data_IF_415044641465
#
_entry.id   IF_415044641465
#
_cell.length_a   1.000
_cell.length_b   1.000
_cell.length_c   1.000
_cell.angle_alpha   90.00
_cell.angle_beta   90.00
_cell.angle_gamma   90.00
#
_symmetry.space_group_name_H-M   'P 1'
#
loop_
_entity.id
_entity.type
_entity.pdbx_description
1 polymer ?
#
# COMPACT_ATOMS: atom_id res chain seq x y z
N UNK A 1 23.29 14.20 23.89
CA UNK A 1 22.52 13.52 24.69
C UNK A 1 21.45 13.18 23.38
N UNK A 2 21.02 12.02 23.67
CA UNK A 2 20.09 11.38 22.54
C UNK A 2 19.04 11.88 22.77
N UNK A 3 18.52 12.12 21.18
CA UNK A 3 17.41 12.67 21.58
C UNK A 3 16.03 12.25 22.21
N UNK A 4 16.02 10.74 22.09
CA UNK A 4 14.47 9.64 22.72
C UNK A 4 14.82 10.64 24.07
N UNK A 5 16.19 10.39 24.87
CA UNK A 5 15.97 11.10 26.40
C UNK A 5 15.24 12.16 26.94
N UNK A 6 15.06 13.30 25.59
CA UNK A 6 14.10 14.10 25.91
C UNK A 6 12.74 13.57 25.57
N UNK A 7 12.88 13.12 24.44
CA UNK A 7 11.30 12.39 24.33
C UNK A 7 10.59 11.29 25.63
N UNK A 8 11.36 11.02 26.19
CA UNK A 8 10.76 10.26 27.50
C UNK A 8 11.05 10.83 28.89
N UNK A 9 11.19 12.47 28.34
CA UNK A 9 10.54 13.73 29.72
C UNK A 9 9.21 14.22 29.28
N UNK A 10 8.75 13.93 27.99
CA UNK A 10 7.41 14.62 27.61
C UNK A 10 6.07 13.54 28.80
N UNK A 11 5.60 14.84 28.83
CA UNK A 11 4.20 14.11 30.15
C UNK A 11 2.87 15.18 29.37
N UNK A 12 1.41 14.15 29.86
CA UNK A 12 0.52 14.86 29.83
C UNK A 12 0.25 14.62 28.28
N UNK A 13 -0.37 15.05 27.77
CA UNK A 13 -1.16 14.56 26.13
C UNK A 13 0.19 14.81 24.81
N UNK A 14 1.04 15.66 25.41
CA UNK A 14 2.75 15.11 24.05
C UNK A 14 3.04 14.11 25.02
N UNK A 15 2.45 13.23 25.86
CA UNK A 15 3.51 11.98 25.99
C UNK A 15 2.18 10.95 25.28
N UNK A 16 0.86 10.95 25.23
CA UNK A 16 -0.02 9.98 24.77
C UNK A 16 0.43 10.46 23.32
N UNK A 17 0.81 11.26 23.03
CA UNK A 17 0.68 11.72 21.21
C UNK A 17 2.45 11.30 20.82
N UNK A 18 3.43 10.93 21.86
CA UNK A 18 4.15 10.24 21.33
C UNK A 18 4.03 8.58 21.47
N UNK A 19 3.34 8.00 22.47
CA UNK A 19 2.81 6.63 22.67
C UNK A 19 2.12 6.13 21.82
N UNK A 20 1.20 6.87 20.39
CA UNK A 20 0.81 6.88 19.48
C UNK A 20 1.46 6.70 18.28
N UNK A 21 2.63 6.95 18.97
CA UNK A 21 3.61 7.49 17.34
C UNK A 21 3.68 5.47 17.26
N UNK A 22 4.13 4.61 18.07
CA UNK A 22 4.41 3.39 18.15
C UNK A 22 3.04 2.31 18.11
N UNK A 23 3.79 1.37 17.29
CA UNK A 23 2.59 0.09 17.39
C UNK A 23 3.32 -1.26 16.87
N UNK A 24 2.43 -2.01 15.89
CA UNK A 24 3.16 -3.21 15.33
C UNK A 24 4.06 -2.71 14.31
N UNK A 25 3.78 -1.95 13.54
CA UNK A 25 4.56 -1.27 12.52
C UNK A 25 6.09 -0.87 12.94
N UNK A 26 6.27 -0.26 13.91
CA UNK A 26 7.72 -0.20 14.97
C UNK A 26 6.95 0.00 16.43
N UNK A 27 7.54 -1.48 17.14
CA UNK A 27 7.77 -1.41 18.19
C UNK A 27 8.56 -0.16 19.63
N UNK A 28 7.85 -0.04 20.65
CA UNK A 28 8.81 1.67 21.12
C UNK A 28 9.77 0.91 21.89
N UNK A 29 9.82 -0.58 22.29
CA UNK A 29 11.10 -1.13 22.50
C UNK A 29 12.00 -1.08 21.40
N UNK A 30 12.31 -1.19 20.33
CA UNK A 30 13.13 -1.16 19.32
C UNK A 30 13.86 -0.07 19.85
N UNK A 31 12.65 0.94 19.21
CA UNK A 31 13.01 2.42 19.70
C UNK A 31 13.81 2.86 20.61
N UNK A 32 13.50 1.85 21.85
CA UNK A 32 14.34 2.61 22.95
C UNK A 32 15.76 1.61 23.08
N UNK A 33 15.75 0.41 22.51
CA UNK A 33 16.55 -0.05 22.90
C UNK A 33 18.14 0.18 21.65
N UNK A 34 17.76 0.85 20.72
CA UNK A 34 18.48 0.73 19.54
C UNK A 34 18.27 3.00 19.11
N UNK A 35 17.81 3.37 20.49
CA UNK A 35 17.78 5.14 20.11
C UNK A 35 18.98 5.56 19.11
N UNK A 36 20.15 5.54 19.92
CA UNK A 36 21.30 5.95 19.71
C UNK A 36 22.03 5.52 18.35
N UNK A 37 21.79 3.94 18.37
CA UNK A 37 22.01 3.71 16.61
C UNK A 37 21.16 4.32 15.56
N UNK A 38 20.01 4.38 15.57
CA UNK A 38 19.03 5.41 14.94
C UNK A 38 19.05 6.54 14.63
N UNK A 39 18.95 7.35 15.90
CA UNK A 39 19.72 8.98 15.32
C UNK A 39 20.95 9.08 14.82
N UNK A 40 21.89 8.33 14.44
CA UNK A 40 23.11 8.28 14.01
C UNK A 40 22.96 7.99 12.47
N UNK A 41 22.33 7.22 11.93
CA UNK A 41 21.53 6.72 10.39
C UNK A 41 20.96 8.37 10.01
N UNK A 42 21.61 8.60 8.58
CA UNK A 42 21.54 9.26 7.55
C UNK A 42 19.84 9.35 6.86
N UNK A 43 19.29 8.92 7.61
CA UNK A 43 17.86 8.80 7.33
C UNK A 43 17.53 9.44 6.17
N UNK A 44 17.84 11.19 6.10
CA UNK A 44 17.53 12.39 5.39
C UNK A 44 18.28 12.12 3.97
N UNK A 45 19.77 11.38 4.22
CA UNK A 45 20.03 11.32 2.74
C UNK A 45 19.27 10.34 1.57
N UNK A 46 18.26 9.37 2.34
CA UNK A 46 17.60 8.33 1.64
C UNK A 46 16.89 9.22 0.61
N UNK A 47 16.62 9.10 -0.48
CA UNK A 47 15.88 9.53 -1.82
C UNK A 47 14.71 8.74 -1.98
N UNK A 48 13.02 9.19 -1.48
CA UNK A 48 12.12 7.89 -1.60
C UNK A 48 11.68 8.26 -2.71
N UNK A 49 11.91 9.19 -3.53
CA UNK A 49 11.26 9.22 -4.77
C UNK A 49 12.20 8.69 -6.12
N UNK A 50 13.46 8.43 -5.86
CA UNK A 50 14.45 7.58 -6.27
C UNK A 50 14.57 6.04 -6.12
N UNK A 51 13.73 4.95 -7.45
CA UNK A 51 14.12 4.12 -7.13
C UNK A 51 15.23 3.25 -6.83
N UNK A 52 16.68 4.06 -7.35
CA UNK A 52 17.98 3.83 -7.71
C UNK A 52 18.52 4.06 -5.64
N UNK A 53 17.93 4.31 -4.99
CA UNK A 53 18.18 4.55 -3.63
C UNK A 53 17.97 3.04 -2.61
N UNK A 54 16.69 2.13 -3.61
CA UNK A 54 16.35 0.83 -2.66
C UNK A 54 17.38 -0.05 -2.22
N UNK A 55 18.35 0.19 -2.54
CA UNK A 55 19.74 -1.09 -2.26
C UNK A 55 20.45 -0.06 -0.77
N UNK A 56 20.21 1.13 -0.19
CA UNK A 56 20.33 1.92 0.40
C UNK A 56 19.65 1.58 1.60
N UNK A 57 18.27 1.95 1.39
CA UNK A 57 17.02 1.28 2.33
C UNK A 57 16.94 0.38 2.99
N UNK A 58 17.46 -1.38 2.22
CA UNK A 58 18.01 -2.04 1.77
C UNK A 58 18.95 -2.41 2.97
N UNK A 59 19.91 -1.88 2.60
CA UNK A 59 21.00 -1.94 3.93
C UNK A 59 20.59 -1.42 5.56
N UNK A 60 19.99 -0.47 5.36
CA UNK A 60 19.74 0.37 6.37
C UNK A 60 18.51 -0.99 7.26
N UNK A 61 17.84 -1.32 6.93
CA UNK A 61 17.14 -2.12 7.12
C UNK A 61 18.15 -3.48 7.57
N UNK A 62 18.36 -3.62 7.09
CA UNK A 62 19.46 -5.02 7.53
C UNK A 62 20.31 -4.81 8.35
N UNK A 63 21.32 -3.71 8.41
CA UNK A 63 21.72 -2.97 9.87
C UNK A 63 21.01 -2.50 11.13
N UNK A 64 19.87 -2.28 10.77
CA UNK A 64 18.86 -2.38 12.17
C UNK A 64 18.80 -3.73 12.49
N UNK A 65 18.20 -4.72 11.69
CA UNK A 65 17.59 -5.61 12.17
C UNK A 65 19.54 -6.51 12.84
N UNK A 66 20.80 -6.49 12.49
CA UNK A 66 21.96 -6.32 12.27
C UNK A 66 22.27 -5.69 14.18
N UNK A 67 21.37 -5.23 14.14
CA UNK A 67 22.09 -3.79 15.54
C UNK A 67 21.37 -4.97 16.89
N UNK A 68 19.93 -4.90 16.43
CA UNK A 68 18.81 -5.33 17.14
C UNK A 68 19.26 -6.48 17.65
N UNK A 69 19.81 -7.83 16.65
CA UNK A 69 20.42 -8.67 17.04
C UNK A 69 21.83 -8.84 17.59
N UNK A 70 22.45 -7.95 17.42
CA UNK A 70 23.80 -7.24 18.49
C UNK A 70 23.76 -7.55 19.98
N UNK A 71 22.18 -6.48 19.84
CA UNK A 71 22.08 -5.77 21.25
C UNK A 71 21.39 -7.26 22.13
N UNK A 72 20.47 -7.64 20.98
CA UNK A 72 20.21 -9.21 21.85
C UNK A 72 20.96 -10.15 22.44
N UNK A 73 22.29 -10.13 21.83
CA UNK A 73 23.20 -11.33 22.36
C UNK A 73 24.26 -10.57 23.82
N UNK A 74 24.45 -9.49 23.83
CA UNK A 74 25.07 -9.07 24.58
C UNK A 74 23.81 -9.20 26.07
N UNK A 75 22.60 -9.68 25.87
CA UNK A 75 21.98 -9.93 26.99
C UNK A 75 22.61 -11.16 27.68
N UNK A 76 22.92 -11.00 28.53
CA UNK A 76 22.96 -12.06 29.82
C UNK A 76 22.55 -11.99 31.22
N UNK A 77 22.18 -13.28 31.40
CA UNK A 77 21.63 -13.35 33.30
C UNK A 77 20.03 -13.41 32.96
N UNK A 78 19.47 -13.80 33.94
CA UNK A 78 17.88 -13.87 34.23
C UNK A 78 16.86 -13.02 33.29
N UNK A 79 17.44 -11.54 33.97
CA UNK A 79 16.81 -10.29 33.66
C UNK A 79 16.76 -9.75 32.34
N UNK A 80 18.36 -10.59 31.52
CA UNK A 80 18.65 -10.23 30.17
C UNK A 80 17.57 -11.00 29.26
N UNK A 81 17.59 -12.42 29.93
CA UNK A 81 16.94 -13.31 29.00
C UNK A 81 15.33 -12.86 28.06
N UNK A 82 14.51 -12.02 28.83
CA UNK A 82 13.06 -12.29 28.19
C UNK A 82 13.46 -10.84 27.07
N UNK A 83 14.90 -10.17 27.60
CA UNK A 83 14.99 -9.26 26.59
C UNK A 83 15.52 -9.69 24.92
N UNK A 84 16.49 -10.61 25.71
CA UNK A 84 17.05 -11.63 24.56
C UNK A 84 15.84 -11.66 23.12
N UNK A 85 14.59 -12.40 23.87
CA UNK A 85 13.71 -13.09 22.57
C UNK A 85 13.00 -12.14 22.32
N UNK A 86 12.95 -10.99 23.12
CA UNK A 86 12.03 -10.30 22.68
C UNK A 86 12.39 -9.15 21.83
N UNK A 87 13.97 -8.26 21.75
CA UNK A 87 14.64 -8.27 20.34
C UNK A 87 14.81 -8.94 19.40
N UNK A 88 15.01 -10.63 19.45
CA UNK A 88 15.10 -11.23 18.05
C UNK A 88 13.68 -11.27 17.33
N UNK A 89 12.64 -11.05 18.42
CA UNK A 89 11.41 -11.39 17.38
C UNK A 89 10.85 -10.20 16.97
N UNK A 90 11.79 -8.72 17.47
CA UNK A 90 11.28 -7.33 16.95
C UNK A 90 12.16 -7.66 15.65
N UNK A 91 13.56 -8.19 15.63
CA UNK A 91 14.14 -8.15 14.77
C UNK A 91 13.87 -8.49 13.71
N UNK A 92 13.04 -9.90 13.27
CA UNK A 92 12.74 -10.61 12.21
C UNK A 92 11.10 -10.12 11.98
N UNK A 93 10.45 -9.18 12.61
CA UNK A 93 9.13 -8.69 12.54
C UNK A 93 9.49 -7.98 12.02
N UNK A 94 10.49 -7.22 12.22
CA UNK A 94 10.43 -5.69 11.15
C UNK A 94 11.41 -6.20 9.92
N UNK A 95 12.41 -7.30 9.70
CA UNK A 95 12.80 -7.85 8.47
C UNK A 95 11.35 -8.18 8.02
N UNK A 96 10.30 -9.36 8.50
CA UNK A 96 9.50 -9.39 7.57
C UNK A 96 8.29 -8.52 6.55
N UNK A 97 7.79 -7.30 7.78
CA UNK A 97 7.49 -6.32 7.18
C UNK A 97 7.88 -5.66 6.25
N UNK A 98 8.80 -5.39 6.52
CA UNK A 98 9.97 -3.94 5.61
C UNK A 98 10.94 -4.95 4.52
N UNK A 99 11.18 -5.97 4.21
CA UNK A 99 11.94 -7.00 3.60
C UNK A 99 11.33 -6.33 2.04
N UNK A 100 10.24 -6.55 1.52
CA UNK A 100 9.90 -5.94 0.47
C UNK A 100 9.33 -4.58 0.11
N UNK A 101 9.59 -3.78 1.12
CA UNK A 101 9.45 -2.10 0.50
C UNK A 101 10.34 -1.76 1.48
N UNK A 102 11.88 -1.82 1.72
CA UNK A 102 12.76 -1.25 2.49
C UNK A 102 12.08 0.40 2.84
N UNK A 103 11.80 0.96 1.58
CA UNK A 103 11.32 2.56 1.56
C UNK A 103 10.61 2.87 3.02
N UNK A 104 9.51 2.07 3.15
CA UNK A 104 8.37 2.00 3.94
C UNK A 104 9.11 2.26 5.78
N UNK A 105 10.08 1.45 5.71
CA UNK A 105 10.71 1.92 7.01
C UNK A 105 11.42 2.95 7.39
N UNK A 106 12.13 3.39 6.38
CA UNK A 106 12.74 5.02 6.05
C UNK A 106 11.98 5.57 6.36
N UNK A 107 10.56 5.83 6.01
CA UNK A 107 9.77 6.72 5.28
C UNK A 107 8.82 6.60 7.16
N UNK A 108 8.46 5.62 7.86
CA UNK A 108 8.12 5.30 9.41
C UNK A 108 9.34 6.10 10.32
N UNK A 109 10.24 5.36 9.99
CA UNK A 109 11.22 6.21 10.71
C UNK A 109 11.97 7.49 11.21
N UNK A 110 11.60 8.46 9.76
CA UNK A 110 11.63 9.80 9.16
C UNK A 110 10.67 10.57 9.92
N UNK A 111 9.37 9.68 10.12
CA UNK A 111 8.03 10.30 10.22
C UNK A 111 8.24 10.51 12.05
N UNK A 112 8.46 9.27 12.78
CA UNK A 112 9.02 8.96 13.91
C UNK A 112 9.63 9.91 14.62
N UNK A 113 11.23 10.29 14.35
CA UNK A 113 11.90 11.15 14.56
C UNK A 113 11.79 12.94 14.71
N UNK A 114 11.03 12.60 13.51
CA UNK A 114 10.24 14.36 13.63
C UNK A 114 9.26 14.55 13.86
N UNK A 115 8.55 13.75 14.33
CA UNK A 115 7.28 13.75 15.41
C UNK A 115 7.66 13.97 16.65
N UNK A 116 9.05 13.03 17.51
CA UNK A 116 9.91 13.64 18.36
C UNK A 116 9.95 14.53 18.67
N UNK A 117 10.55 15.02 17.59
CA UNK A 117 11.64 16.03 17.31
C UNK A 117 10.74 17.24 17.80
N UNK A 118 9.13 17.53 17.05
CA UNK A 118 8.29 18.17 17.38
C UNK A 118 7.39 18.80 18.86
N UNK A 119 7.27 17.36 19.45
CA UNK A 119 6.88 17.06 20.99
C UNK A 119 7.92 17.83 21.73
N UNK A 120 8.79 17.10 21.34
CA UNK A 120 9.89 17.66 22.41
C UNK A 120 10.14 19.30 22.39
N UNK A 121 10.14 20.25 21.18
CA UNK A 121 10.30 21.53 20.84
C UNK A 121 8.90 22.21 21.69
N UNK A 122 8.05 21.35 21.36
CA UNK A 122 6.70 22.26 21.67
C UNK A 122 6.56 21.98 23.70
N UNK A 123 7.08 20.83 23.98
CA UNK A 123 6.94 20.86 25.18
C UNK A 123 8.17 21.69 25.79
N UNK A 124 8.91 22.16 25.16
CA UNK A 124 10.28 23.33 26.00
C UNK A 124 9.81 24.29 25.93
N UNK A 125 9.13 24.70 24.78
CA UNK A 125 8.14 25.91 24.22
C UNK A 125 7.62 26.49 25.15
N UNK A 126 6.64 25.73 25.36
CA UNK A 126 5.33 26.13 26.44
C UNK A 126 5.67 25.67 27.74
N UNK A 127 6.84 25.85 28.14
CA UNK A 127 7.60 25.84 29.41
C UNK A 127 8.13 27.62 29.57
N UNK A 128 8.03 27.52 28.89
CA UNK A 128 8.67 29.48 28.00
C UNK A 128 7.42 30.15 28.24
N UNK A 129 6.11 30.41 29.23
CA UNK A 129 5.55 31.63 28.88
C UNK A 129 5.00 32.02 27.78
N UNK A 130 4.30 31.61 27.00
CA UNK A 130 3.33 31.97 25.83
C UNK A 130 2.20 30.94 25.58
N UNK A 131 1.41 31.03 26.10
CA UNK A 131 -0.09 30.44 26.20
C UNK A 131 -1.00 30.69 25.36
N UNK A 132 -1.11 30.66 23.93
CA UNK A 132 -1.94 31.01 22.79
C UNK A 132 -1.87 30.04 21.28
N UNK A 133 -2.65 28.94 21.33
CA UNK A 133 -2.73 28.80 19.80
C UNK A 133 -2.25 27.48 19.14
N UNK A 134 -2.81 26.08 19.58
CA UNK A 134 -2.47 24.93 18.69
C UNK A 134 -3.99 24.00 18.49
N UNK A 135 -5.27 24.94 19.32
CA UNK A 135 -6.45 24.10 18.63
C UNK A 135 -7.01 23.86 17.34
N UNK A 136 -6.67 25.22 16.85
CA UNK A 136 -7.91 25.47 15.66
C UNK A 136 -6.75 24.77 14.71
N UNK A 137 -5.15 24.88 14.77
CA UNK A 137 -4.38 24.14 13.61
C UNK A 137 -4.68 22.98 13.81
N UNK A 138 -5.41 22.18 14.99
CA UNK A 138 -5.18 20.73 14.98
C UNK A 138 -6.88 20.17 14.49
N UNK A 139 -7.68 20.88 14.66
CA UNK A 139 -8.63 20.90 14.71
C UNK A 139 -8.98 20.77 12.85
N UNK A 140 -8.12 22.13 11.97
CA UNK A 140 -8.65 21.94 10.85
C UNK A 140 -7.13 21.07 9.56
N UNK A 141 -6.44 20.61 10.61
CA UNK A 141 -5.58 18.87 10.61
C UNK A 141 -6.41 17.85 10.20
N UNK A 142 -6.81 17.67 11.69
CA UNK A 142 -8.17 16.40 11.47
C UNK A 142 -9.19 16.61 10.41
N UNK A 143 -10.04 17.70 10.26
CA UNK A 143 -11.08 18.44 9.19
C UNK A 143 -10.27 17.06 7.75
N UNK A 144 -8.85 18.18 7.54
CA UNK A 144 -8.39 17.94 6.60
C UNK A 144 -7.99 16.45 5.89
N UNK A 145 -7.78 15.55 6.95
CA UNK A 145 -7.58 13.74 6.98
C UNK A 145 -8.82 13.23 6.70
N UNK A 146 -9.98 13.56 7.98
CA UNK A 146 -10.87 13.31 7.17
C UNK A 146 -11.72 13.44 5.67
N UNK A 147 -11.54 14.68 5.38
CA UNK A 147 -11.76 14.88 4.12
C UNK A 147 -10.77 13.70 2.73
N UNK A 148 -9.62 13.64 3.63
CA UNK A 148 -8.56 12.70 2.26
C UNK A 148 -9.31 11.60 2.61
N UNK A 149 -9.35 10.89 4.14
CA UNK A 149 -9.94 9.51 4.10
C UNK A 149 -11.62 9.46 3.25
N UNK A 150 -12.36 10.06 3.35
CA UNK A 150 -13.75 10.58 2.58
C UNK A 150 -13.30 10.32 1.12
N UNK A 151 -12.81 11.07 0.24
CA UNK A 151 -12.23 11.04 -0.86
C UNK A 151 -11.72 10.16 -1.35
N UNK A 152 -10.58 9.08 -0.58
CA UNK A 152 -10.14 8.14 -0.65
C UNK A 152 -11.20 6.46 -0.45
N UNK A 153 -12.09 7.24 0.53
CA UNK A 153 -13.42 5.67 0.37
C UNK A 153 -14.21 6.53 -0.75
N UNK A 154 -14.16 6.96 -1.21
CA UNK A 154 -15.26 7.84 -2.60
C UNK A 154 -14.89 6.66 -4.19
N UNK A 155 -13.42 7.20 -3.91
CA UNK A 155 -12.41 6.78 -5.25
C UNK A 155 -12.48 5.19 -5.27
N UNK A 156 -12.22 4.61 -3.85
CA UNK A 156 -12.38 3.31 -4.37
C UNK A 156 -13.23 2.56 -4.46
N UNK A 157 -14.80 3.51 -3.87
CA UNK A 157 -16.06 2.99 -4.15
C UNK A 157 -16.55 2.84 -6.15
N UNK A 158 -15.79 3.82 -6.49
CA UNK A 158 -16.03 4.08 -7.58
C UNK A 158 -14.84 3.12 -8.34
N UNK A 159 -13.88 2.69 -8.02
CA UNK A 159 -13.08 1.65 -8.70
C UNK A 159 -13.53 0.45 -8.62
N UNK A 160 -14.28 0.03 -7.57
CA UNK A 160 -14.96 -1.46 -6.97
C UNK A 160 -16.56 -0.98 -8.18
N UNK A 161 -16.79 -0.41 -8.52
CA UNK A 161 -18.09 -0.51 -9.09
C UNK A 161 -17.22 -0.64 -10.83
N UNK A 162 -16.95 0.50 -11.00
CA UNK A 162 -15.95 0.52 -12.39
C UNK A 162 -15.83 -1.36 -12.64
N UNK A 163 -14.99 -1.76 -12.05
CA UNK A 163 -14.31 -3.68 -11.47
C UNK A 163 -15.72 -4.10 -11.93
N UNK A 164 -16.54 -4.17 -11.51
CA UNK A 164 -17.69 -4.67 -11.64
C UNK A 164 -18.47 -4.79 -12.64
N UNK A 165 -18.67 -3.07 -13.37
CA UNK A 165 -19.35 -3.37 -14.75
C UNK A 165 -17.96 -4.10 -15.66
N UNK A 166 -16.70 -3.61 -15.51
CA UNK A 166 -15.93 -4.96 -16.19
C UNK A 166 -15.89 -5.92 -16.32
N UNK A 167 -16.28 -6.82 -15.11
CA UNK A 167 -16.60 -8.22 -14.86
C UNK A 167 -17.88 -7.96 -15.37
N UNK A 168 -18.85 -7.86 -15.88
CA UNK A 168 -20.37 -8.19 -16.15
C UNK A 168 -19.58 -7.67 -18.29
N UNK A 169 -19.02 -6.98 -18.33
CA UNK A 169 -18.82 -6.76 -20.06
C UNK A 169 -17.87 -7.92 -20.80
N UNK A 170 -16.85 -8.42 -19.18
CA UNK A 170 -15.94 -9.75 -19.80
C UNK A 170 -17.10 -11.13 -19.91
N UNK A 171 -17.96 -11.27 -19.24
CA UNK A 171 -18.80 -12.08 -19.10
C UNK A 171 -19.79 -12.43 -20.62
N UNK A 172 -20.44 -11.11 -20.50
CA UNK A 172 -21.04 -10.93 -21.38
C UNK A 172 -20.62 -10.96 -23.16
N UNK A 173 -19.46 -10.56 -23.13
CA UNK A 173 -18.16 -10.94 -24.07
C UNK A 173 -17.50 -12.05 -24.38
N UNK A 174 -17.53 -13.48 -23.41
CA UNK A 174 -17.78 -14.51 -23.58
C UNK A 174 -18.56 -15.68 -24.22
N UNK A 175 -19.70 -15.13 -23.27
CA UNK A 175 -21.32 -15.58 -23.96
C UNK A 175 -21.40 -15.32 -25.45
N UNK A 176 -21.18 -14.13 -26.28
CA UNK A 176 -21.07 -13.59 -27.21
C UNK A 176 -20.06 -14.24 -28.05
N UNK A 177 -18.58 -14.30 -27.25
CA UNK A 177 -17.72 -15.29 -28.44
C UNK A 177 -18.36 -16.78 -28.59
N UNK A 178 -18.89 -17.30 -27.51
CA UNK A 178 -19.25 -19.13 -27.26
C UNK A 178 -20.09 -19.49 -28.38
N UNK A 179 -20.99 -17.97 -28.38
CA UNK A 179 -22.71 -18.26 -29.37
C UNK A 179 -21.50 -18.27 -30.89
N UNK A 180 -20.93 -17.32 -31.06
CA UNK A 180 -20.08 -16.95 -32.26
C UNK A 180 -19.47 -18.80 -32.81
N UNK A 181 -18.64 -19.29 -31.85
CA UNK A 181 -18.46 -20.23 -32.14
C UNK A 181 -19.81 -21.74 -32.52
N UNK A 182 -20.44 -21.67 -31.76
CA UNK A 182 -21.57 -22.43 -31.64
C UNK A 182 -22.32 -22.19 -33.54
N UNK A 183 -22.46 -20.94 -34.18
CA UNK A 183 -22.77 -20.25 -34.83
C UNK A 183 -22.22 -21.08 -36.12
N UNK A 184 -20.72 -21.68 -35.84
CA UNK A 184 -19.55 -21.45 -36.37
C UNK A 184 -19.53 -22.98 -37.00
N UNK A 185 -20.01 -23.66 -35.60
CA UNK A 185 -20.43 -25.15 -35.88
C UNK A 185 -21.28 -25.49 -36.65
N UNK A 186 -22.47 -24.71 -36.23
CA UNK A 186 -23.71 -24.77 -36.86
C UNK A 186 -23.69 -24.84 -38.63
N UNK A 187 -23.23 -23.97 -39.09
CA UNK A 187 -22.87 -23.48 -40.70
C UNK A 187 -21.87 -24.39 -40.89
N UNK A 188 -21.04 -24.87 -40.30
CA UNK A 188 -20.24 -26.49 -40.73
C UNK A 188 -20.41 -27.58 -41.10
N UNK A 189 -21.66 -27.91 -40.17
CA UNK A 189 -22.77 -28.88 -40.15
C UNK A 189 -23.63 -29.02 -41.28
N UNK A 190 -23.76 -27.56 -41.89
CA UNK A 190 -25.16 -27.08 -43.16
C UNK A 190 -24.42 -28.13 -44.41
N UNK A 191 -23.43 -28.59 -44.06
CA UNK A 191 -23.01 -29.10 -45.37
C UNK A 191 -23.04 -30.94 -45.37
N UNK A 192 -23.67 -30.88 -44.93
CA UNK A 192 -24.65 -32.55 -44.28
C UNK A 192 -25.87 -32.33 -44.73
N UNK A 193 -26.58 -31.46 -44.86
CA UNK A 193 -27.84 -31.68 -45.40
C UNK A 193 -28.76 -31.46 -46.70
N UNK A 194 -29.51 -31.59 -47.17
CA UNK A 194 -30.13 -31.25 -48.33
C UNK A 194 -30.02 -30.30 -49.33
N UNK A 195 -29.68 -29.92 -50.56
CA UNK A 195 -29.38 -28.15 -50.15
C UNK A 195 -30.47 -27.73 -50.56
N UNK A 196 -31.38 -27.66 -50.28
CA UNK A 196 -33.05 -27.06 -50.15
C UNK A 196 -32.69 -26.34 -48.65
N UNK A 197 -32.64 -27.54 -47.63
CA UNK A 197 -32.86 -27.34 -46.44
C UNK A 197 -31.61 -26.41 -45.76
N UNK A 198 -30.60 -26.61 -46.86
CA UNK A 198 -29.31 -25.76 -46.48
C UNK A 198 -29.62 -24.25 -46.95
N UNK A 199 -30.13 -24.10 -48.20
CA UNK A 199 -30.55 -22.61 -48.61
C UNK A 199 -31.29 -21.61 -48.09
N UNK A 200 -32.19 -23.07 -47.17
CA UNK A 200 -33.57 -22.01 -46.58
C UNK A 200 -32.74 -21.34 -45.19
N UNK A 201 -31.79 -22.26 -44.30
CA UNK A 201 -31.14 -22.45 -42.98
C UNK A 201 -30.21 -21.39 -43.12
N UNK A 202 -28.89 -21.71 -44.01
CA UNK A 202 -27.69 -20.93 -44.51
C UNK A 202 -27.92 -18.86 -44.20
N UNK A 203 -28.46 -18.65 -44.78
CA UNK A 203 -28.94 -16.97 -44.68
C UNK A 203 -29.12 -16.47 -43.24
N UNK A 204 -29.91 -17.44 -42.26
CA UNK A 204 -30.27 -16.65 -41.35
C UNK A 204 -29.45 -16.82 -39.89
N UNK A 205 -28.04 -18.24 -40.46
CA UNK A 205 -27.16 -18.49 -39.51
C UNK A 205 -25.79 -17.38 -39.84
N UNK A 206 -25.94 -16.56 -40.94
CA UNK A 206 -24.52 -15.63 -41.81
C UNK A 206 -24.83 -14.75 -41.13
N UNK A 207 -26.37 -14.45 -40.95
CA UNK A 207 -26.90 -12.84 -40.59
C UNK A 207 -26.44 -12.61 -39.06
N UNK A 208 -26.59 -13.95 -38.35
CA UNK A 208 -26.60 -14.27 -37.16
C UNK A 208 -25.44 -14.12 -36.68
N UNK A 209 -24.56 -14.86 -37.00
CA UNK A 209 -22.99 -14.81 -37.25
C UNK A 209 -22.27 -12.73 -36.79
N UNK A 210 -22.92 -12.58 -38.48
CA UNK A 210 -21.95 -11.46 -38.81
C UNK A 210 -22.14 -9.95 -37.68
N UNK A 211 -23.70 -10.10 -37.16
CA UNK A 211 -24.36 -9.45 -36.23
C UNK A 211 -23.39 -9.37 -34.92
N UNK A 212 -23.51 -11.07 -34.45
CA UNK A 212 -22.36 -11.50 -33.37
C UNK A 212 -21.01 -10.98 -33.15
N UNK A 213 -20.29 -11.09 -34.91
CA UNK A 213 -19.14 -10.86 -34.92
C UNK A 213 -18.62 -9.24 -34.56
N UNK A 214 -19.56 -8.47 -35.42
CA UNK A 214 -19.65 -7.12 -35.50
C UNK A 214 -19.52 -6.58 -33.76
N UNK A 215 -20.40 -6.89 -33.47
CA UNK A 215 -20.57 -6.58 -31.69
C UNK A 215 -19.13 -7.00 -31.16
N UNK A 216 -18.33 -8.35 -30.97
CA UNK A 216 -17.31 -8.53 -30.76
C UNK A 216 -15.95 -7.94 -30.93
N UNK A 217 -16.21 -7.48 -32.18
CA UNK A 217 -15.28 -6.50 -32.68
C UNK A 217 -15.08 -5.33 -32.05
N UNK A 218 -16.22 -4.46 -32.04
CA UNK A 218 -16.31 -3.18 -31.80
C UNK A 218 -16.06 -3.23 -30.24
N UNK A 219 -16.90 -4.59 -29.05
CA UNK A 219 -16.27 -4.39 -27.55
C UNK A 219 -14.73 -4.65 -27.47
N UNK A 220 -14.00 -5.39 -28.29
CA UNK A 220 -12.47 -5.74 -28.84
C UNK A 220 -12.12 -4.48 -28.27
N UNK A 221 -12.18 -3.69 -29.69
CA UNK A 221 -12.02 -2.07 -29.67
C UNK A 221 -11.68 -1.08 -28.85
N UNK A 222 -13.32 -1.31 -28.15
CA UNK A 222 -13.06 -0.64 -26.52
C UNK A 222 -12.20 -1.14 -25.69
N UNK A 223 -12.35 -2.12 -25.12
CA UNK A 223 -11.45 -2.32 -24.42
C UNK A 223 -9.83 -2.34 -24.48
N UNK A 224 -9.77 -2.41 -25.48
CA UNK A 224 -7.84 -2.18 -26.29
C UNK A 224 -7.46 -0.59 -25.71
N UNK A 225 -8.96 0.04 -25.92
CA UNK A 225 -8.81 1.75 -25.62
C UNK A 225 -8.73 1.89 -24.30
N UNK A 226 -9.74 0.93 -23.44
CA UNK A 226 -9.60 1.17 -22.09
C UNK A 226 -8.04 0.67 -21.51
N UNK A 227 -7.42 -0.31 -21.91
CA UNK A 227 -6.20 -0.93 -21.58
C UNK A 227 -5.03 -0.16 -21.83
N UNK A 228 -5.32 1.11 -23.21
CA UNK A 228 -3.87 2.09 -23.38
C UNK A 228 -4.28 3.48 -22.28
N UNK A 229 -5.42 3.76 -21.85
CA UNK A 229 -5.33 4.80 -21.24
C UNK A 229 -4.91 4.10 -19.41
N UNK A 230 -5.61 2.96 -18.97
CA UNK A 230 -4.54 2.62 -17.71
C UNK A 230 -3.33 1.97 -17.59
N UNK A 231 -2.67 2.35 -19.12
CA UNK A 231 -0.93 1.97 -19.08
C UNK A 231 -0.39 3.35 -18.99
N UNK A 232 -1.07 4.42 -19.87
CA UNK A 232 -0.41 5.72 -19.30
C UNK A 232 -0.99 6.85 -18.43
N UNK A 233 -1.13 5.99 -17.20
CA UNK A 233 -1.56 6.59 -15.60
C UNK A 233 -0.20 6.02 -15.08
#
# INVERSE_FOLDING_TARGET
>A
MAMWIQAQKLEGEALHQMQALYGQHFPIDVRHYVAQWIESQPWDSVDLDNPGEEAKAKQLLDSLVAELLRKAQLQEGEDGFLLKIKLGHSANQLKSTYDRCPFELVRCIKHILQSEQRLVKEATNSNSGSGTQPMDTLSHRHQQINQAFEELRLATQEAENELKKLQHSQEYFIIQYQENLRIQAQLSSLSSLPPEDRAQREPALVSKRATVEAWLTREASTLQKYRLVCTHE
#
